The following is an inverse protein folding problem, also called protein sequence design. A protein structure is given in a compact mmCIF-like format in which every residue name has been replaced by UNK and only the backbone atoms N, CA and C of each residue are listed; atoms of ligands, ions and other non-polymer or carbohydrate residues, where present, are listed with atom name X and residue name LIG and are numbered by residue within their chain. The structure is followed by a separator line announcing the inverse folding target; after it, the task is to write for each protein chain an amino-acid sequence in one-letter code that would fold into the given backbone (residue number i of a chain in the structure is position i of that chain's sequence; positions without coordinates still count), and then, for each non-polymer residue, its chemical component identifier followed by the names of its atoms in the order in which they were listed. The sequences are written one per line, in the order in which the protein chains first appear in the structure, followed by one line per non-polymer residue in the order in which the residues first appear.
data_IF_311856054839
#
_entry.id   IF_311856054839
#
_cell.length_a   1.000
_cell.length_b   1.000
_cell.length_c   1.000
_cell.angle_alpha   90.00
_cell.angle_beta   90.00
_cell.angle_gamma   90.00
#
_symmetry.space_group_name_H-M   'P 1'
#
loop_
_entity.id
_entity.type
_entity.pdbx_description
1 polymer ?
#
# COMPACT_ATOMS: atom_id res chain seq x y z
N UNK A 1 3.59 67.63 67.62
CA UNK A 1 2.98 65.81 68.08
C UNK A 1 2.76 65.36 66.85
N UNK A 2 3.33 64.38 66.24
CA UNK A 2 3.14 64.26 65.05
C UNK A 2 3.81 62.42 64.68
N UNK A 3 2.32 61.71 64.39
CA UNK A 3 2.18 60.03 64.53
C UNK A 3 2.95 59.82 63.49
N UNK A 4 3.83 59.20 63.16
CA UNK A 4 4.49 58.18 62.02
C UNK A 4 3.56 56.54 61.95
N UNK A 5 3.22 56.37 60.71
CA UNK A 5 2.64 55.51 60.31
C UNK A 5 3.97 54.96 59.43
N UNK A 6 4.23 53.55 59.88
CA UNK A 6 5.74 52.79 58.81
C UNK A 6 4.29 51.53 58.35
N UNK A 7 4.18 51.84 56.87
CA UNK A 7 3.50 50.49 56.12
C UNK A 7 4.37 49.42 55.77
N UNK A 8 4.35 48.56 56.26
CA UNK A 8 5.53 47.20 56.00
C UNK A 8 4.46 46.83 54.60
N UNK A 9 5.27 47.24 53.27
CA UNK A 9 5.35 46.05 52.07
C UNK A 9 5.51 44.82 51.89
N UNK A 10 4.66 43.48 52.19
CA UNK A 10 4.92 42.25 52.00
C UNK A 10 5.10 41.54 50.29
N UNK A 11 6.54 41.91 49.90
CA UNK A 11 6.73 41.18 48.63
C UNK A 11 6.54 39.88 48.68
N UNK A 12 5.35 39.09 48.08
CA UNK A 12 4.92 37.76 47.86
C UNK A 12 5.61 37.36 46.92
N UNK A 13 6.86 36.65 46.90
CA UNK A 13 7.51 35.86 45.91
C UNK A 13 6.23 34.61 45.62
N UNK A 14 6.04 35.07 44.03
CA UNK A 14 5.21 33.91 43.44
C UNK A 14 6.36 32.83 42.73
N UNK A 15 6.53 31.65 42.94
CA UNK A 15 7.18 30.76 42.74
C UNK A 15 6.67 29.97 41.48
N UNK A 16 6.82 30.64 40.03
CA UNK A 16 6.34 29.16 39.24
C UNK A 16 7.32 28.49 39.23
N UNK A 17 6.11 26.86 39.38
CA UNK A 17 6.51 25.59 39.45
C UNK A 17 6.36 25.91 37.60
N UNK A 18 7.70 25.84 36.97
CA UNK A 18 7.62 25.42 35.50
C UNK A 18 7.61 23.59 35.15
N UNK A 19 6.92 23.25 35.33
CA UNK A 19 6.89 21.78 35.17
C UNK A 19 7.41 21.21 33.71
N UNK A 20 7.81 20.26 33.96
CA UNK A 20 8.41 19.32 32.74
C UNK A 20 7.55 19.63 31.60
N UNK A 21 7.42 20.37 30.49
CA UNK A 21 6.41 19.95 29.60
C UNK A 21 6.73 18.76 28.98
N UNK A 22 5.84 17.66 29.25
CA UNK A 22 5.47 16.72 28.72
C UNK A 22 5.83 16.74 26.87
N UNK A 23 6.86 15.82 26.37
CA UNK A 23 6.45 15.89 24.84
C UNK A 23 5.69 15.28 24.78
N UNK A 24 4.50 15.80 24.11
CA UNK A 24 3.92 14.94 23.24
C UNK A 24 4.17 13.64 22.54
N UNK A 25 3.75 12.58 22.59
CA UNK A 25 4.35 11.37 21.76
C UNK A 25 4.05 11.76 20.33
N UNK A 26 5.29 12.02 19.64
CA UNK A 26 5.33 12.24 18.35
C UNK A 26 5.07 11.03 17.52
N UNK A 27 3.69 11.24 17.04
CA UNK A 27 2.79 10.16 16.29
C UNK A 27 4.44 9.92 15.24
N UNK A 28 4.71 8.57 14.75
CA UNK A 28 5.76 8.10 13.92
C UNK A 28 5.42 8.24 12.42
N UNK A 29 4.11 8.69 12.48
CA UNK A 29 3.55 8.32 10.81
C UNK A 29 2.81 9.91 10.37
N UNK A 30 3.37 11.21 11.67
CA UNK A 30 2.76 12.90 11.23
C UNK A 30 3.21 12.69 9.72
N UNK A 31 4.15 12.23 9.21
CA UNK A 31 4.70 13.26 8.23
C UNK A 31 4.55 12.11 6.71
N UNK A 32 3.71 11.03 6.64
CA UNK A 32 3.62 9.73 5.81
C UNK A 32 1.70 10.69 5.61
N UNK A 33 1.95 11.01 4.47
CA UNK A 33 0.09 11.85 4.12
C UNK A 33 -0.38 10.89 3.10
N UNK A 34 -1.00 9.64 4.00
CA UNK A 34 -1.70 8.74 3.94
C UNK A 34 -3.04 9.34 3.47
N UNK A 35 -3.49 8.48 2.38
CA UNK A 35 -4.72 8.71 1.53
C UNK A 35 -5.93 8.21 2.65
N UNK A 36 -7.04 8.74 2.30
CA UNK A 36 -8.45 8.06 3.26
C UNK A 36 -8.54 6.75 2.64
N UNK A 37 -8.92 5.69 3.50
CA UNK A 37 -9.11 4.36 2.98
C UNK A 37 -10.25 4.47 2.71
N UNK A 38 -10.35 3.84 0.84
CA UNK A 38 -11.76 3.27 0.18
C UNK A 38 -11.56 1.80 0.14
N UNK A 39 -12.84 1.41 0.05
CA UNK A 39 -13.43 0.15 -0.17
C UNK A 39 -13.19 -0.31 -1.90
N UNK A 40 -13.64 1.25 -2.21
CA UNK A 40 -13.80 0.89 -3.81
C UNK A 40 -12.75 0.21 -4.47
N UNK A 41 -12.92 -0.82 -5.22
CA UNK A 41 -12.18 -1.93 -6.12
C UNK A 41 -11.93 -0.70 -7.23
N UNK A 42 -11.00 -0.73 -7.02
CA UNK A 42 -9.86 -0.33 -8.66
C UNK A 42 -9.97 -0.98 -9.80
N UNK A 43 -9.97 -0.24 -11.10
CA UNK A 43 -9.62 -1.11 -11.88
C UNK A 43 -8.69 -1.74 -12.07
N UNK A 44 -8.07 -3.17 -12.64
CA UNK A 44 -6.60 -4.07 -12.40
C UNK A 44 -5.85 -2.97 -13.07
N UNK A 45 -4.59 -2.13 -12.81
CA UNK A 45 -3.27 -1.84 -13.67
C UNK A 45 -2.62 -2.74 -13.85
N UNK A 46 -2.16 -2.74 -14.78
CA UNK A 46 -0.95 -3.36 -15.20
C UNK A 46 -0.06 -3.30 -14.74
N UNK A 47 0.87 -4.32 -14.15
CA UNK A 47 2.56 -3.80 -13.73
C UNK A 47 3.52 -5.12 -14.82
N UNK A 48 5.14 -4.67 -14.37
CA UNK A 48 5.73 -5.37 -15.22
C UNK A 48 5.47 -6.65 -14.43
N UNK A 49 6.25 -7.62 -15.14
CA UNK A 49 6.30 -8.89 -15.68
C UNK A 49 4.37 -9.63 -15.87
N UNK A 50 2.93 -8.59 -15.87
CA UNK A 50 1.88 -9.45 -16.18
C UNK A 50 1.98 -9.76 -17.82
N UNK A 51 0.91 -11.12 -18.00
CA UNK A 51 0.94 -11.71 -18.71
C UNK A 51 -0.29 -11.37 -19.81
N UNK A 52 -0.13 -10.77 -20.79
CA UNK A 52 -1.07 -10.27 -21.35
C UNK A 52 -1.56 -11.27 -22.91
N UNK A 53 -2.86 -11.31 -22.99
CA UNK A 53 -3.39 -12.25 -24.19
C UNK A 53 -3.80 -10.78 -25.36
N UNK A 54 -2.98 -10.39 -26.08
CA UNK A 54 -3.83 -8.96 -27.31
C UNK A 54 -4.59 -10.25 -28.04
N UNK A 55 -5.62 -9.75 -28.61
CA UNK A 55 -6.62 -10.12 -29.48
C UNK A 55 -6.66 -9.10 -30.46
N UNK A 56 -6.40 -9.01 -31.98
CA UNK A 56 -7.01 -7.66 -33.01
C UNK A 56 -7.71 -9.05 -33.90
N UNK A 57 -8.97 -8.84 -33.51
CA UNK A 57 -10.26 -9.88 -34.45
C UNK A 57 -10.23 -9.25 -35.75
N UNK A 58 -10.18 -8.05 -36.33
CA UNK A 58 -9.72 -7.80 -37.91
C UNK A 58 -9.08 -8.62 -38.31
N UNK A 59 -7.26 -9.30 -37.22
CA UNK A 59 -6.04 -9.43 -37.85
C UNK A 59 -5.67 -10.37 -36.96
N UNK A 60 -6.27 -11.95 -37.30
CA UNK A 60 -5.70 -12.90 -36.19
C UNK A 60 -4.60 -13.34 -36.03
N UNK A 61 -3.40 -13.35 -37.29
CA UNK A 61 -2.10 -13.31 -37.25
C UNK A 61 -1.21 -12.38 -36.40
N UNK A 62 -2.10 -11.49 -36.33
CA UNK A 62 -1.26 -10.60 -34.96
C UNK A 62 -1.49 -10.62 -33.40
N UNK A 63 -2.59 -12.08 -33.39
CA UNK A 63 -2.92 -12.21 -31.88
C UNK A 63 -1.59 -12.66 -30.82
N UNK A 64 -1.37 -12.03 -29.92
CA UNK A 64 0.06 -12.45 -29.46
C UNK A 64 -0.16 -12.06 -27.60
N UNK A 65 -0.34 -13.10 -27.10
CA UNK A 65 0.63 -13.15 -25.89
C UNK A 65 1.81 -12.91 -25.43
N UNK A 66 2.42 -11.50 -24.99
CA UNK A 66 2.75 -11.02 -24.54
C UNK A 66 3.23 -10.74 -23.03
N UNK A 67 4.60 -10.09 -22.55
CA UNK A 67 4.86 -10.35 -21.08
C UNK A 67 5.14 -8.49 -21.00
N UNK A 68 4.85 -8.38 -20.00
CA UNK A 68 4.87 -6.64 -19.31
C UNK A 68 6.33 -6.41 -19.21
N UNK A 69 7.49 -6.00 -19.88
CA UNK A 69 8.83 -5.94 -19.72
C UNK A 69 8.88 -5.56 -18.54
N UNK A 70 9.64 -5.32 -18.03
CA UNK A 70 10.43 -4.66 -16.42
C UNK A 70 10.53 -2.96 -16.59
N UNK A 71 10.95 -2.61 -17.88
CA UNK A 71 10.88 -0.85 -18.59
C UNK A 71 9.19 -0.51 -18.46
N UNK A 72 8.34 -1.70 -18.34
CA UNK A 72 6.76 -0.88 -18.59
C UNK A 72 6.24 -1.62 -19.61
N UNK A 73 6.86 -1.69 -20.98
CA UNK A 73 6.30 -2.00 -22.22
C UNK A 73 5.90 -3.79 -22.52
N UNK A 74 5.44 -3.54 -23.84
CA UNK A 74 5.08 -4.70 -24.22
C UNK A 74 5.54 -4.81 -25.92
N UNK A 75 5.59 -5.45 -26.25
CA UNK A 75 6.07 -6.04 -27.90
C UNK A 75 5.54 -6.50 -28.63
N UNK A 76 4.72 -5.71 -29.77
CA UNK A 76 3.73 -5.87 -30.50
C UNK A 76 3.93 -6.23 -32.53
N UNK A 77 3.67 -6.96 -32.81
CA UNK A 77 4.02 -7.17 -34.13
C UNK A 77 3.89 -5.58 -35.19
N UNK A 78 4.46 -5.25 -36.19
CA UNK A 78 3.74 -3.89 -36.90
C UNK A 78 3.74 -2.40 -36.43
N UNK A 79 4.17 -2.76 -34.69
CA UNK A 79 3.92 -1.31 -34.47
C UNK A 79 5.18 -1.18 -33.43
N UNK A 80 5.42 0.13 -33.08
CA UNK A 80 6.47 0.32 -31.96
C UNK A 80 6.11 -0.14 -30.57
N UNK A 81 7.17 -0.63 -29.62
CA UNK A 81 6.76 -0.66 -28.25
C UNK A 81 5.79 0.25 -27.46
N UNK A 82 5.05 -0.31 -26.96
CA UNK A 82 4.16 0.49 -26.12
C UNK A 82 4.03 0.53 -24.69
N UNK A 83 3.77 1.28 -24.11
CA UNK A 83 3.64 1.67 -22.88
C UNK A 83 2.61 0.88 -21.95
N UNK A 84 2.71 0.07 -20.79
CA UNK A 84 1.22 -0.88 -20.75
C UNK A 84 1.37 -0.75 -19.24
N UNK A 85 2.66 -0.44 -18.67
CA UNK A 85 2.20 -0.24 -17.06
C UNK A 85 1.88 0.60 -16.75
N UNK A 86 0.80 0.47 -15.18
CA UNK A 86 0.48 1.52 -14.67
C UNK A 86 -1.25 1.67 -15.57
N UNK A 87 -1.34 1.60 -16.53
CA UNK A 87 -2.59 1.55 -17.76
C UNK A 87 -3.66 0.24 -17.06
N UNK A 88 -5.18 0.63 -17.38
CA UNK A 88 -5.89 -0.23 -17.59
C UNK A 88 -6.08 -0.87 -18.57
N UNK A 89 -6.96 -2.22 -18.43
CA UNK A 89 -6.74 -2.76 -20.19
C UNK A 89 -7.58 -2.17 -21.05
N UNK A 90 -8.65 -1.19 -20.88
CA UNK A 90 -9.12 -0.76 -21.56
C UNK A 90 -8.36 0.49 -21.75
N UNK A 91 -7.37 1.13 -21.31
CA UNK A 91 -6.46 2.51 -21.91
C UNK A 91 -5.10 2.07 -22.74
N UNK A 92 -5.14 0.65 -22.33
CA UNK A 92 -4.08 -0.14 -23.41
C UNK A 92 -4.40 -0.28 -24.60
N UNK A 93 -5.80 -1.15 -24.81
CA UNK A 93 -6.73 -1.35 -25.70
C UNK A 93 -7.04 -0.41 -26.98
N UNK A 94 -7.30 1.00 -26.28
CA UNK A 94 -7.31 2.39 -26.86
C UNK A 94 -5.57 2.86 -27.37
N UNK A 95 -5.12 3.06 -26.67
CA UNK A 95 -3.45 3.27 -27.37
C UNK A 95 -2.86 1.91 -28.71
N UNK A 96 -3.15 0.98 -28.25
CA UNK A 96 -2.67 -0.03 -28.98
C UNK A 96 -3.83 0.16 -30.26
N UNK A 97 -5.04 0.51 -30.15
CA UNK A 97 -5.68 0.58 -31.19
C UNK A 97 -5.48 2.13 -32.20
N UNK A 98 -5.10 2.63 -31.37
CA UNK A 98 -4.43 4.41 -31.97
C UNK A 98 -3.37 4.11 -32.73
N UNK A 99 -2.11 3.31 -32.41
CA UNK A 99 -0.81 2.53 -32.64
C UNK A 99 -1.14 1.39 -33.68
N UNK A 100 -1.92 0.92 -34.09
CA UNK A 100 -2.61 -0.11 -35.36
C UNK A 100 -3.40 0.87 -36.55
N UNK A 101 -3.50 2.03 -36.13
CA UNK A 101 -4.58 2.90 -37.07
C UNK A 101 -3.71 3.29 -38.40
N UNK A 102 -2.44 3.40 -38.31
CA UNK A 102 -1.42 3.24 -39.81
C UNK A 102 -1.61 2.16 -40.49
N UNK A 103 -1.92 1.07 -39.68
CA UNK A 103 -1.51 -0.64 -40.58
C UNK A 103 -2.70 -0.89 -40.56
N UNK A 104 -4.05 -0.58 -39.62
CA UNK A 104 -5.03 -1.54 -40.16
C UNK A 104 -6.38 -0.55 -40.36
N UNK A 105 -7.18 -0.56 -41.13
CA UNK A 105 -8.94 0.16 -41.65
C UNK A 105 -9.63 0.30 -40.03
N UNK A 106 -9.73 -0.71 -39.49
CA UNK A 106 -11.12 -1.03 -38.19
C UNK A 106 -9.51 -1.67 -37.22
N UNK A 107 -8.90 -1.30 -36.38
CA UNK A 107 -7.86 -1.31 -35.29
C UNK A 107 -8.54 -1.83 -34.37
N UNK A 108 -9.11 -2.98 -33.68
CA UNK A 108 -10.08 -3.10 -32.87
C UNK A 108 -9.13 -4.62 -32.13
N UNK A 109 -9.20 -3.59 -30.35
CA UNK A 109 -7.88 -4.88 -29.97
C UNK A 109 -7.88 -4.82 -28.70
N UNK A 110 -8.24 -6.08 -28.07
CA UNK A 110 -9.12 -6.89 -27.00
C UNK A 110 -7.85 -6.96 -26.06
N UNK A 111 -7.62 -6.55 -24.88
CA UNK A 111 -6.67 -7.10 -24.16
C UNK A 111 -6.73 -8.10 -22.81
N UNK A 112 -6.95 -8.97 -22.71
CA UNK A 112 -7.20 -10.08 -21.66
C UNK A 112 -5.79 -9.70 -21.06
N UNK A 113 -6.04 -10.29 -19.22
CA UNK A 113 -4.88 -9.77 -18.44
C UNK A 113 -4.90 -11.78 -17.86
N UNK A 114 -3.87 -11.90 -18.16
CA UNK A 114 -3.40 -13.90 -17.71
C UNK A 114 -3.44 -13.82 -15.64
N UNK A 115 -4.78 -14.30 -14.82
CA UNK A 115 -4.65 -14.00 -13.64
C UNK A 115 -3.01 -14.40 -13.18
N UNK A 116 -2.47 -13.27 -12.64
CA UNK A 116 -1.16 -13.75 -11.68
C UNK A 116 -1.69 -13.79 -10.56
N UNK A 117 -0.66 -14.41 -9.86
CA UNK A 117 -1.08 -15.11 -8.20
C UNK A 117 -1.34 -13.33 -7.35
N UNK A 118 -2.24 -13.44 -6.81
CA UNK A 118 -2.11 -12.52 -5.66
C UNK A 118 -0.83 -12.04 -4.77
N UNK A 119 0.38 -11.10 -4.63
CA UNK A 119 1.19 -10.77 -4.21
C UNK A 119 0.94 -10.45 -3.50
N UNK A 120 0.92 -10.52 -1.92
CA UNK A 120 0.77 -9.72 -0.34
C UNK A 120 2.30 -10.02 0.83
N UNK A 121 2.82 -8.57 1.44
CA UNK A 121 3.49 -9.00 2.08
C UNK A 121 3.51 -9.30 3.40
N UNK A 122 3.85 -10.12 3.93
CA UNK A 122 3.28 -10.17 5.88
C UNK A 122 4.51 -10.06 6.63
N UNK A 123 4.35 -9.34 7.03
CA UNK A 123 5.45 -9.03 8.41
C UNK A 123 5.10 -8.63 9.96
N UNK A 124 6.22 -8.68 11.00
CA UNK A 124 6.08 -8.47 11.96
C UNK A 124 5.98 -9.48 13.04
N UNK A 125 5.36 -9.48 13.92
CA UNK A 125 5.17 -10.82 14.92
C UNK A 125 4.04 -11.62 13.99
N UNK A 126 4.76 -13.07 13.22
CA UNK A 126 4.11 -13.74 12.52
C UNK A 126 5.23 -14.77 12.31
N UNK A 127 4.93 -16.27 12.64
CA UNK A 127 5.53 -16.77 12.61
C UNK A 127 6.91 -17.09 10.75
N UNK A 128 6.67 -16.89 9.92
CA UNK A 128 7.54 -16.46 8.75
C UNK A 128 7.14 -15.27 8.08
N UNK A 129 7.60 -14.01 8.89
CA UNK A 129 7.70 -12.46 7.72
C UNK A 129 8.02 -13.00 6.29
N UNK A 130 7.14 -12.54 5.04
CA UNK A 130 7.47 -12.84 3.96
C UNK A 130 7.01 -12.20 2.73
N UNK A 131 6.74 -12.60 1.62
CA UNK A 131 6.35 -12.18 0.31
C UNK A 131 5.59 -13.46 0.56
N UNK A 132 4.39 -13.48 -0.09
CA UNK A 132 3.53 -14.41 -0.55
C UNK A 132 2.76 -14.68 -1.60
N UNK A 133 2.52 -15.53 -2.20
CA UNK A 133 1.67 -15.59 -3.58
C UNK A 133 0.39 -16.61 -3.13
N UNK A 134 -0.32 -15.73 -3.30
CA UNK A 134 -2.01 -16.13 -2.69
C UNK A 134 -3.22 -16.58 -3.92
N UNK A 135 -3.65 -17.88 -3.83
CA UNK A 135 -4.21 -18.08 -5.27
C UNK A 135 -5.98 -17.63 -4.80
N UNK A 136 -6.47 -16.60 -5.46
CA UNK A 136 -7.86 -16.24 -5.47
C UNK A 136 -8.21 -15.06 -4.02
N UNK A 137 -9.70 -14.90 -3.59
CA UNK A 137 -9.56 -14.06 -2.75
C UNK A 137 -9.30 -14.32 -1.26
N UNK A 138 -8.54 -13.55 -1.19
CA UNK A 138 -8.17 -13.99 0.70
C UNK A 138 -8.09 -12.57 1.23
N UNK A 139 -8.27 -12.67 2.74
CA UNK A 139 -8.91 -11.83 3.63
C UNK A 139 -7.23 -12.07 4.46
N UNK A 140 -7.18 -10.75 5.22
CA UNK A 140 -6.03 -10.46 6.20
C UNK A 140 -5.83 -11.19 7.36
N UNK A 141 -6.51 -12.44 7.64
CA UNK A 141 -6.47 -13.05 8.87
C UNK A 141 -6.11 -14.31 8.02
N UNK A 142 -6.15 -14.35 6.65
CA UNK A 142 -5.76 -15.94 6.02
C UNK A 142 -4.51 -15.69 5.84
N UNK A 143 -4.00 -14.78 5.22
CA UNK A 143 -2.84 -14.44 5.06
C UNK A 143 -1.49 -14.63 5.98
N UNK A 144 -2.12 -13.95 7.36
CA UNK A 144 -1.47 -14.50 8.49
C UNK A 144 -1.11 -16.02 8.97
N UNK A 145 -2.50 -16.35 8.55
CA UNK A 145 -2.20 -18.11 8.48
C UNK A 145 -1.11 -18.49 8.04
N UNK A 146 -1.33 -18.41 6.53
CA UNK A 146 -0.11 -18.94 5.62
C UNK A 146 1.14 -18.55 5.82
N UNK A 147 1.63 -17.24 6.76
CA UNK A 147 2.52 -16.49 7.43
C UNK A 147 3.20 -17.70 8.69
N UNK A 148 2.40 -18.59 9.21
CA UNK A 148 3.11 -19.27 9.93
C UNK A 148 2.07 -19.24 11.38
N UNK A 149 0.72 -18.48 11.35
CA UNK A 149 -0.20 -17.83 12.08
C UNK A 149 0.68 -16.61 13.60
N UNK A 150 0.34 -16.29 14.05
CA UNK A 150 0.57 -14.86 14.81
C UNK A 150 1.01 -15.62 16.10
N UNK A 151 2.61 -14.90 16.12
CA UNK A 151 3.62 -14.82 17.60
C UNK A 151 2.39 -14.59 18.90
N UNK A 152 3.01 -15.49 19.87
CA UNK A 152 2.64 -14.71 21.54
C UNK A 152 2.51 -13.62 21.46
N UNK A 153 3.04 -12.70 21.25
CA UNK A 153 3.80 -11.21 21.33
C UNK A 153 3.11 -10.53 20.45
N UNK A 154 2.57 -11.47 19.69
CA UNK A 154 1.92 -10.14 18.51
C UNK A 154 0.32 -9.59 19.52
N UNK A 155 -0.12 -7.72 18.76
CA UNK A 155 -1.09 -7.40 19.25
C UNK A 155 -1.62 -7.21 17.99
N UNK A 156 -2.58 -8.44 18.00
CA UNK A 156 -3.90 -8.98 17.43
C UNK A 156 -4.64 -7.76 17.58
N UNK A 157 -4.99 -7.56 17.52
CA UNK A 157 -6.39 -6.34 18.01
C UNK A 157 -5.98 -4.73 17.01
N UNK A 158 -4.61 -4.80 16.81
CA UNK A 158 -3.73 -3.47 16.17
C UNK A 158 -3.29 -4.08 14.88
N UNK A 159 -3.51 -4.63 13.50
CA UNK A 159 -2.74 -5.15 13.10
C UNK A 159 -3.16 -4.31 11.87
N UNK A 160 -2.11 -3.46 11.37
CA UNK A 160 -1.95 -2.86 10.20
C UNK A 160 -1.90 -3.21 8.77
N UNK A 161 -2.72 -2.84 7.41
CA UNK A 161 -3.16 -2.77 6.61
C UNK A 161 -2.55 -1.77 5.60
N UNK A 162 -1.72 -1.75 5.12
CA UNK A 162 -1.14 -0.78 3.81
C UNK A 162 -1.36 -1.46 2.23
N UNK A 163 -1.91 -0.42 2.07
CA UNK A 163 -2.35 -0.52 0.50
C UNK A 163 -2.03 0.69 -0.41
N UNK A 164 -1.59 0.66 -1.48
CA UNK A 164 -1.46 1.74 -2.37
C UNK A 164 -3.04 1.90 -2.94
N UNK A 165 -3.24 3.62 -2.57
CA UNK A 165 -4.17 4.18 -3.39
C UNK A 165 -4.37 4.35 -4.63
N UNK A 166 -5.50 5.01 -5.33
CA UNK A 166 -5.61 5.28 -6.88
C UNK A 166 -4.62 6.21 -6.72
N UNK A 167 -4.46 7.45 -6.32
CA UNK A 167 -3.60 8.26 -6.51
C UNK A 167 -1.83 7.95 -6.10
N UNK A 168 -1.65 6.54 -6.08
CA UNK A 168 -0.36 6.25 -6.06
C UNK A 168 0.00 6.98 -4.18
N UNK A 169 -0.26 7.53 -3.19
CA UNK A 169 -0.15 7.50 -2.28
C UNK A 169 -0.64 6.32 -1.47
N UNK A 170 0.19 5.84 -0.13
CA UNK A 170 -0.93 4.33 0.68
C UNK A 170 -2.13 5.05 1.62
N UNK A 171 -2.39 3.81 1.39
CA UNK A 171 -3.39 4.16 2.32
C UNK A 171 -3.48 3.05 3.81
N UNK A 172 -3.67 3.45 4.82
CA UNK A 172 -3.20 2.32 6.25
C UNK A 172 -4.47 2.47 6.72
N UNK A 173 -4.74 1.31 7.21
CA UNK A 173 -6.45 0.50 7.98
C UNK A 173 -5.48 -0.12 9.11
N UNK A 174 -6.04 -0.34 10.26
CA UNK A 174 -5.85 -0.61 11.52
C UNK A 174 -6.79 -1.83 11.54
N UNK A 175 -6.79 -2.90 11.73
CA UNK A 175 -7.77 -4.05 12.14
C UNK A 175 -7.79 -4.72 13.29
N UNK A 176 -9.04 -5.19 13.96
CA UNK A 176 -8.67 -5.88 15.37
C UNK A 176 -9.18 -7.32 14.62
N UNK A 177 -7.98 -8.10 14.69
CA UNK A 177 -8.08 -9.89 14.31
C UNK A 177 -8.29 -10.54 15.26
N UNK A 178 -8.61 -10.14 16.61
CA UNK A 178 -9.27 -11.09 18.11
C UNK A 178 -10.42 -10.77 17.38
N UNK A 179 -10.61 -9.86 17.02
CA UNK A 179 -12.60 -10.06 17.13
C UNK A 179 -13.13 -11.27 16.23
N UNK A 180 -12.42 -11.55 15.20
CA UNK A 180 -12.92 -13.12 14.19
C UNK A 180 -13.01 -14.04 15.64
N UNK A 181 -12.70 -14.66 16.37
CA UNK A 181 -12.32 -15.67 17.18
C UNK A 181 -13.24 -15.17 18.26
N UNK A 182 -13.88 -14.00 18.58
CA UNK A 182 -14.57 -13.86 19.60
C UNK A 182 -16.12 -14.00 19.49
N UNK A 183 -16.15 -12.99 18.21
CA UNK A 183 -17.54 -12.26 17.75
C UNK A 183 -17.56 -12.22 16.29
N UNK A 184 -17.45 -13.56 15.64
CA UNK A 184 -17.47 -13.57 13.88
C UNK A 184 -18.42 -12.33 13.30
N UNK A 185 -19.54 -12.29 14.35
CA UNK A 185 -20.97 -11.61 13.54
C UNK A 185 -20.35 -9.94 13.63
N UNK A 186 -19.00 -9.52 13.94
CA UNK A 186 -18.52 -8.50 14.00
C UNK A 186 -17.09 -8.14 13.57
N UNK A 187 -16.28 -9.44 12.48
CA UNK A 187 -15.18 -9.62 12.07
C UNK A 187 -14.57 -8.36 11.41
N UNK A 188 -13.76 -7.95 11.27
CA UNK A 188 -12.79 -6.76 10.91
C UNK A 188 -12.15 -7.51 9.97
N UNK A 189 -12.22 -8.34 9.56
CA UNK A 189 -11.44 -8.98 7.85
C UNK A 189 -11.48 -8.32 6.38
N UNK A 190 -10.44 -7.93 6.47
CA UNK A 190 -10.02 -7.35 5.18
C UNK A 190 -9.95 -7.99 4.02
N UNK A 191 -10.58 -7.65 2.89
CA UNK A 191 -9.86 -8.40 1.24
C UNK A 191 -8.82 -8.09 1.20
N UNK A 192 -7.95 -8.88 0.90
CA UNK A 192 -6.63 -8.47 0.65
C UNK A 192 -6.57 -8.15 -1.02
N UNK A 193 -5.23 -7.19 -1.25
CA UNK A 193 -5.30 -7.28 -2.91
C UNK A 193 -4.01 -6.91 -3.10
N UNK A 194 -3.49 -6.71 -4.18
CA UNK A 194 -2.38 -7.66 -5.21
C UNK A 194 -0.93 -6.16 -4.34
N UNK A 195 -0.15 -6.40 -3.51
CA UNK A 195 0.96 -5.92 -3.01
C UNK A 195 0.48 -5.11 -1.86
N UNK A 196 -0.78 -5.50 -1.13
CA UNK A 196 -0.85 -5.09 -0.21
C UNK A 196 -0.05 -5.64 1.37
N UNK A 197 0.43 -4.90 2.15
CA UNK A 197 1.28 -5.67 3.59
C UNK A 197 0.72 -5.61 4.13
N UNK A 198 0.65 -6.76 5.11
CA UNK A 198 -0.07 -6.97 6.46
C UNK A 198 1.09 -6.69 7.16
N UNK A 199 0.69 -6.07 8.60
CA UNK A 199 1.97 -6.12 9.72
C UNK A 199 1.38 -6.21 11.14
N UNK A 200 2.11 -7.43 11.26
CA UNK A 200 1.43 -7.41 12.73
C UNK A 200 2.16 -6.83 13.90
N UNK A 201 2.14 -5.68 14.63
CA UNK A 201 2.62 -5.45 15.66
C UNK A 201 3.38 -6.28 17.21
N UNK A 202 4.26 -5.83 17.70
CA UNK A 202 4.58 -6.17 19.21
C UNK A 202 3.56 -4.99 19.77
N UNK A 203 3.95 -4.26 20.00
CA UNK A 203 3.57 -3.19 21.09
C UNK A 203 2.45 -2.11 20.80
N UNK A 204 2.13 -1.71 19.17
CA UNK A 204 1.57 -0.70 18.53
C UNK A 204 2.02 -0.42 17.67
N UNK A 205 1.55 0.98 17.16
CA UNK A 205 2.12 1.42 16.26
C UNK A 205 3.24 2.18 15.80
N UNK A 206 3.35 2.64 16.59
CA UNK A 206 5.48 2.92 16.48
C UNK A 206 6.19 1.42 16.11
N UNK A 207 5.95 0.37 15.79
CA UNK A 207 7.09 -0.70 15.63
C UNK A 207 6.74 -0.33 14.15
N UNK A 208 5.49 0.02 13.07
CA UNK A 208 4.78 0.18 12.39
C UNK A 208 6.04 0.90 11.26
N UNK A 209 6.55 2.02 12.00
CA UNK A 209 7.03 2.69 11.18
C UNK A 209 9.09 2.45 11.09
N UNK A 210 9.33 1.59 12.10
CA UNK A 210 10.56 0.53 11.68
C UNK A 210 10.48 0.12 10.13
N UNK A 211 9.37 -0.81 10.67
CA UNK A 211 9.33 -1.51 9.69
C UNK A 211 9.06 -1.48 8.24
N UNK A 212 8.38 -0.23 7.97
CA UNK A 212 8.46 0.48 6.63
C UNK A 212 9.62 1.26 6.11
N UNK A 213 10.21 1.56 7.27
CA UNK A 213 12.04 1.75 6.99
C UNK A 213 12.80 0.84 6.62
N UNK A 214 13.00 -0.61 7.36
CA UNK A 214 13.18 -1.79 6.81
C UNK A 214 12.86 -2.17 5.39
N UNK A 215 11.40 -2.57 5.38
CA UNK A 215 10.79 -2.55 3.84
C UNK A 215 11.20 -1.84 2.66
N UNK A 216 11.75 -0.76 2.92
CA UNK A 216 11.59 0.41 2.10
C UNK A 216 13.40 -0.31 1.53
N UNK A 217 14.17 -0.26 2.39
CA UNK A 217 15.46 -0.74 2.57
C UNK A 217 15.74 -2.49 2.06
N UNK A 218 14.48 -3.35 1.99
CA UNK A 218 15.00 -4.70 1.61
C UNK A 218 13.87 -5.42 0.44
N UNK A 219 13.09 -3.80 0.15
CA UNK A 219 12.29 -4.02 -1.38
C UNK A 219 13.14 -4.37 -2.97
N UNK A 220 13.40 -5.32 -3.31
CA UNK A 220 13.64 -4.98 -5.05
C UNK A 220 13.55 -3.75 -5.83
N UNK A 221 13.97 -2.77 -6.11
CA UNK A 221 13.80 -1.71 -7.31
C UNK A 221 12.36 -1.66 -7.51
N UNK A 222 12.18 -2.86 -8.29
CA UNK A 222 11.02 -3.07 -8.79
C UNK A 222 10.02 -2.87 -8.01
N UNK A 223 9.75 -2.68 -6.53
CA UNK A 223 8.09 -3.03 -5.44
C UNK A 223 8.80 -1.56 -5.18
N UNK A 224 9.28 -1.02 -5.38
CA UNK A 224 9.24 1.16 -5.45
C UNK A 224 8.93 1.49 -6.00
N UNK A 225 8.75 1.12 -7.23
CA UNK A 225 7.63 1.95 -8.59
C UNK A 225 6.66 1.49 -7.89
N UNK A 226 5.84 0.44 -7.33
CA UNK A 226 4.74 0.04 -6.74
C UNK A 226 4.28 1.11 -5.49
N UNK A 227 5.33 1.52 -4.63
CA UNK A 227 4.93 2.59 -3.90
C UNK A 227 5.24 3.88 -4.29
N UNK A 228 5.07 4.00 -5.48
CA UNK A 228 5.59 5.48 -6.71
C UNK A 228 5.93 6.44 -5.29
N UNK A 229 6.95 7.11 -5.32
CA UNK A 229 7.34 8.31 -5.13
C UNK A 229 8.01 8.50 -3.57
N UNK A 230 8.53 7.70 -3.01
CA UNK A 230 9.22 8.45 -1.90
C UNK A 230 10.78 8.08 -2.45
N UNK A 231 11.21 9.30 -3.46
CA UNK A 231 12.10 9.64 -4.13
C UNK A 231 13.09 10.74 -2.53
N UNK A 232 13.78 10.57 -2.14
CA UNK A 232 14.46 11.28 -1.43
C UNK A 232 14.65 12.25 -2.42
N UNK A 233 13.92 13.69 -1.76
CA UNK A 233 14.20 15.01 -2.69
C UNK A 233 15.96 15.22 -2.23
N UNK A 234 16.47 15.55 -3.45
CA UNK A 234 17.69 16.46 -3.27
C UNK A 234 17.90 18.01 -3.32
#
# INVERSE_FOLDING_TARGET
MAAARTVSAALALALAASGPLAAAPTQPFANIPYASWTEDEPLYRLYPGDELDVTVPSAPELNKTVVVQPDGRIMLPLIAPQMAAYRTAPELEQALAQAYSGQLLRPEVMVSVRAQPLKVFVGGEVGKPGVYDMPGDIDSLRAIVEAGGFLPSSKRSQVVIIRRGRDGRPMMRTVNLDRPFKDPAHSDLVPLRRFDIVYVPRTGLADVAAFMTQLRDALPISFSYAFGGIAPGF
#
